data_IF_375110655026
#
_entry.id   IF_375110655026
#
_cell.length_a   1.000
_cell.length_b   1.000
_cell.length_c   1.000
_cell.angle_alpha   90.00
_cell.angle_beta   90.00
_cell.angle_gamma   90.00
#
_symmetry.space_group_name_H-M   'P 1'
#
loop_
_entity.id
_entity.type
_entity.pdbx_description
1 polymer ?
#
# COMPACT_ATOMS: atom_id res chain seq x y z
N UNK A 1 26.14 -7.62 -5.34
CA UNK A 1 24.71 -8.54 -4.98
C UNK A 1 23.88 -6.61 -5.21
N UNK A 2 22.93 -6.66 -6.22
CA UNK A 2 21.91 -5.82 -6.62
C UNK A 2 20.77 -6.07 -6.07
N UNK A 3 20.08 -5.48 -5.01
CA UNK A 3 19.03 -5.64 -4.50
C UNK A 3 17.38 -5.35 -5.28
N UNK A 4 16.81 -6.29 -5.10
CA UNK A 4 15.69 -6.40 -6.05
C UNK A 4 14.36 -6.55 -5.06
N UNK A 5 13.58 -5.20 -4.42
CA UNK A 5 12.50 -5.13 -3.37
C UNK A 5 11.52 -5.89 -4.22
N UNK A 6 10.50 -6.74 -3.28
CA UNK A 6 9.18 -7.50 -3.68
C UNK A 6 8.25 -6.58 -3.73
N UNK A 7 8.51 -5.79 -4.75
CA UNK A 7 6.93 -4.57 -4.28
C UNK A 7 5.70 -5.31 -5.01
N UNK A 8 5.44 -6.48 -5.32
CA UNK A 8 4.77 -6.74 -5.70
C UNK A 8 3.77 -7.49 -4.65
N UNK A 9 4.33 -7.88 -3.91
CA UNK A 9 4.25 -9.18 -2.62
C UNK A 9 3.96 -7.68 -1.30
N UNK A 10 4.84 -6.47 -1.14
CA UNK A 10 4.30 -5.27 -0.73
C UNK A 10 2.92 -4.94 -0.85
N UNK A 11 2.64 -4.89 -2.28
CA UNK A 11 1.67 -4.42 -2.48
C UNK A 11 0.14 -5.10 -2.05
N UNK A 12 0.61 -6.14 -2.44
CA UNK A 12 -0.67 -7.26 -2.56
C UNK A 12 -1.25 -6.83 -1.08
N UNK A 13 0.00 -6.96 -0.05
CA UNK A 13 -0.30 -7.07 1.69
C UNK A 13 -1.13 -5.96 1.66
N UNK A 14 -0.41 -4.50 1.38
CA UNK A 14 -1.02 -3.18 1.79
C UNK A 14 -2.46 -3.39 0.93
N UNK A 15 -2.76 -3.86 0.19
CA UNK A 15 -4.57 -3.68 -0.78
C UNK A 15 -5.53 -4.98 0.27
N UNK A 16 -5.04 -5.72 0.18
CA UNK A 16 -5.73 -7.16 0.97
C UNK A 16 -5.59 -7.41 2.44
N UNK A 17 -4.17 -6.73 3.06
CA UNK A 17 -4.42 -7.07 4.94
C UNK A 17 -4.56 -5.93 5.31
N UNK A 18 -3.85 -4.40 5.21
CA UNK A 18 -3.63 -3.60 5.20
C UNK A 18 -5.00 -2.51 4.93
N UNK A 19 -6.12 -2.90 4.39
CA UNK A 19 -7.25 -2.09 4.12
C UNK A 19 -7.08 -0.74 3.70
N UNK A 20 -5.83 -0.54 2.90
CA UNK A 20 -5.23 0.85 2.26
C UNK A 20 -6.47 1.76 2.11
N UNK A 21 -7.85 0.89 1.09
CA UNK A 21 -8.98 2.33 1.33
C UNK A 21 -9.46 2.93 2.22
N UNK A 22 -8.88 2.32 3.23
CA UNK A 22 -9.66 3.14 4.39
C UNK A 22 -8.90 4.41 4.80
N UNK A 23 -7.99 4.00 4.49
CA UNK A 23 -6.71 5.06 4.45
C UNK A 23 -7.07 6.82 4.15
N UNK A 24 -7.96 5.86 3.10
CA UNK A 24 -8.15 7.06 1.51
C UNK A 24 -8.98 8.12 2.12
N UNK A 25 -9.83 7.62 3.18
CA UNK A 25 -11.07 8.32 3.84
C UNK A 25 -10.49 9.38 5.19
N UNK A 26 -9.16 8.87 5.05
CA UNK A 26 -8.87 10.01 6.33
C UNK A 26 -7.93 11.51 5.57
N UNK A 27 -8.48 12.57 6.11
CA UNK A 27 -8.51 13.77 5.63
C UNK A 27 -6.99 14.39 5.28
N UNK A 28 -6.59 14.54 4.19
CA UNK A 28 -5.13 14.81 4.14
C UNK A 28 -4.28 13.54 3.23
N UNK A 29 -5.03 12.31 3.12
CA UNK A 29 -4.67 11.00 2.59
C UNK A 29 -5.37 10.51 1.60
N UNK A 30 -5.77 11.63 0.40
CA UNK A 30 -6.77 10.77 -0.48
C UNK A 30 -6.29 10.41 -1.50
N UNK A 31 -5.17 10.60 -1.80
CA UNK A 31 -3.71 9.64 -2.97
C UNK A 31 -3.44 8.32 -2.32
N UNK A 32 -3.85 8.00 -1.29
CA UNK A 32 -3.47 6.70 -0.42
C UNK A 32 -4.06 5.04 -1.38
N UNK A 33 -5.76 5.43 -1.84
CA UNK A 33 -6.08 4.16 -2.41
C UNK A 33 -5.63 4.04 -3.94
#
# INVERSE_FOLDING_TARGET
>A
MSYKAPLKDMLFDIKHLANIDQVAQIPGFEDAG
#
